data_IF_511505057310
#
_entry.id   IF_511505057310
#
_cell.length_a   1.000
_cell.length_b   1.000
_cell.length_c   1.000
_cell.angle_alpha   90.00
_cell.angle_beta   90.00
_cell.angle_gamma   90.00
#
_symmetry.space_group_name_H-M   'P 1'
#
loop_
_entity.id
_entity.type
_entity.pdbx_description
1 polymer ?
#
# COMPACT_ATOMS: atom_id res chain seq x y z
N UNK A 1 5.86 -25.54 -6.09
CA UNK A 1 6.56 -24.90 -5.53
C UNK A 1 6.02 -23.78 -4.50
N UNK A 2 5.15 -23.33 -5.20
CA UNK A 2 4.63 -21.95 -4.50
C UNK A 2 3.96 -22.31 -3.53
N UNK A 3 3.05 -23.36 -3.14
CA UNK A 3 2.37 -23.97 -2.15
C UNK A 3 3.16 -23.59 -0.72
N UNK A 4 2.40 -23.22 0.02
CA UNK A 4 2.67 -22.86 1.15
C UNK A 4 1.99 -21.30 1.98
N UNK A 5 2.42 -20.95 3.34
CA UNK A 5 2.12 -19.94 3.78
C UNK A 5 3.58 -19.06 3.79
N UNK A 6 3.76 -17.94 3.45
CA UNK A 6 4.26 -16.81 3.54
C UNK A 6 4.44 -15.12 4.01
N UNK A 7 5.19 -15.11 4.71
CA UNK A 7 5.70 -13.96 5.76
C UNK A 7 6.35 -13.00 5.08
N UNK A 8 5.99 -11.73 4.98
CA UNK A 8 6.61 -10.75 4.73
C UNK A 8 8.06 -10.75 5.83
N UNK A 9 9.22 -10.42 5.37
CA UNK A 9 10.49 -9.56 6.39
C UNK A 9 10.28 -8.58 6.11
N UNK A 10 9.90 -7.84 7.05
CA UNK A 10 9.80 -6.29 6.98
C UNK A 10 11.24 -5.83 7.06
N UNK A 11 12.38 -6.38 7.78
CA UNK A 11 14.01 -5.80 7.50
C UNK A 11 14.02 -5.97 5.93
N UNK A 12 13.87 -7.17 5.60
CA UNK A 12 14.46 -7.03 4.07
C UNK A 12 13.68 -6.61 2.82
N UNK A 13 13.09 -5.29 2.96
CA UNK A 13 12.13 -4.16 2.33
C UNK A 13 12.99 -3.00 1.56
N UNK A 14 13.18 -3.13 0.51
CA UNK A 14 13.73 -2.14 -0.37
C UNK A 14 12.46 -1.18 -1.48
N UNK A 15 12.06 0.30 -0.44
CA UNK A 15 11.01 0.91 -1.17
C UNK A 15 11.64 1.83 -2.32
N UNK A 16 10.61 2.33 -2.92
CA UNK A 16 10.85 3.10 -3.81
C UNK A 16 11.66 4.62 -3.81
N UNK A 17 12.66 4.62 -4.12
CA UNK A 17 13.05 6.49 -3.87
C UNK A 17 12.70 7.30 -4.65
N UNK A 18 11.73 7.25 -5.36
CA UNK A 18 10.73 8.47 -5.63
C UNK A 18 10.00 8.92 -4.38
N UNK A 19 10.12 10.54 -4.48
CA UNK A 19 9.89 11.11 -3.47
C UNK A 19 7.76 11.02 -3.43
N UNK A 20 7.33 10.96 -2.13
CA UNK A 20 5.71 11.30 -2.00
C UNK A 20 5.32 13.04 -1.79
N UNK A 21 4.98 13.56 -2.04
CA UNK A 21 5.00 14.91 -1.77
C UNK A 21 3.54 15.11 -1.40
N UNK A 22 3.40 15.95 0.24
CA UNK A 22 2.45 16.86 0.67
C UNK A 22 2.56 17.78 0.94
N UNK A 23 1.93 18.65 0.72
CA UNK A 23 1.44 20.33 1.37
C UNK A 23 0.55 20.77 1.40
N UNK A 24 1.11 21.31 3.05
CA UNK A 24 -0.23 21.99 3.82
C UNK A 24 0.00 23.27 4.16
N UNK A 25 -0.40 24.04 3.12
CA UNK A 25 -0.35 25.52 3.47
C UNK A 25 -1.69 26.58 3.15
N UNK A 26 -1.92 27.43 3.97
CA UNK A 26 -3.15 28.10 3.67
C UNK A 26 -3.98 27.54 4.32
N UNK A 27 -4.24 26.60 4.93
CA UNK A 27 -5.30 25.65 5.30
C UNK A 27 -5.61 24.82 4.64
N UNK A 28 -5.31 24.36 2.91
CA UNK A 28 -5.28 23.58 1.80
C UNK A 28 -4.46 22.37 2.44
N UNK A 29 -4.25 21.19 2.53
CA UNK A 29 -3.50 20.29 2.25
C UNK A 29 -4.14 19.62 0.77
N UNK A 30 -2.90 19.35 0.13
CA UNK A 30 -2.38 19.08 -1.17
C UNK A 30 -1.78 17.50 -0.85
N UNK A 31 -2.70 16.53 -1.69
CA UNK A 31 -1.64 15.11 -2.29
C UNK A 31 -1.60 15.19 -3.44
N UNK A 32 -0.01 15.73 -3.42
CA UNK A 32 0.58 15.43 -5.04
C UNK A 32 0.71 14.21 -5.90
N UNK A 33 1.16 13.39 -4.63
CA UNK A 33 1.36 12.34 -5.41
C UNK A 33 0.57 10.72 -5.01
N UNK A 34 -0.99 11.58 -4.26
CA UNK A 34 -2.12 10.29 -4.51
C UNK A 34 -2.55 9.98 -6.04
N UNK A 35 -3.41 9.15 -6.15
CA UNK A 35 -3.86 8.62 -7.37
C UNK A 35 -5.28 8.46 -7.30
N UNK A 36 -6.41 8.85 -7.98
CA UNK A 36 -5.82 10.67 -8.47
C UNK A 36 -5.09 11.86 -7.40
N UNK A 37 -4.56 12.96 -7.63
CA UNK A 37 -4.07 13.78 -6.85
C UNK A 37 -5.31 14.52 -6.53
N UNK A 38 -5.11 15.01 -5.22
CA UNK A 38 -6.50 15.97 -4.56
C UNK A 38 -6.11 16.93 -3.82
N UNK A 39 -6.80 17.70 -3.02
CA UNK A 39 -6.57 19.07 -2.72
C UNK A 39 -7.81 19.12 -1.76
N UNK A 40 -7.75 19.26 -0.45
CA UNK A 40 -8.69 19.28 0.55
C UNK A 40 -8.76 20.43 1.43
N UNK A 41 -10.06 20.77 2.48
CA UNK A 41 -9.28 21.85 3.64
C UNK A 41 -8.71 20.78 4.54
N UNK A 42 -7.58 21.45 5.38
CA UNK A 42 -7.27 20.85 6.58
C UNK A 42 -7.98 21.67 8.16
N UNK A 43 -9.24 20.94 7.72
CA UNK A 43 -9.98 21.62 8.90
C UNK A 43 -10.85 20.46 9.65
N UNK A 44 -10.57 19.39 9.40
CA UNK A 44 -10.62 18.19 10.09
C UNK A 44 -11.89 17.28 9.71
N UNK A 45 -12.94 18.37 8.74
CA UNK A 45 -13.95 17.88 8.40
C UNK A 45 -13.89 17.03 6.90
N UNK A 46 -14.63 16.02 6.90
CA UNK A 46 -15.27 14.92 6.09
C UNK A 46 -15.51 15.97 4.41
N UNK A 47 -14.56 15.73 2.94
CA UNK A 47 -14.57 16.60 2.09
C UNK A 47 -14.55 15.68 0.89
N UNK A 48 -15.17 15.59 -0.14
CA UNK A 48 -15.47 14.74 -0.86
C UNK A 48 -14.25 14.57 -2.05
N UNK A 49 -14.32 13.75 -2.27
CA UNK A 49 -12.46 13.30 -3.26
C UNK A 49 -13.25 12.42 -4.06
N UNK A 50 -12.71 12.65 -5.48
CA UNK A 50 -13.64 11.85 -6.83
C UNK A 50 -12.26 10.89 -7.01
N UNK A 51 -12.94 9.55 -7.94
CA UNK A 51 -12.01 9.13 -8.87
C UNK A 51 -11.61 7.91 -7.68
N UNK A 52 -10.96 7.84 -6.38
CA UNK A 52 -10.57 7.12 -5.80
C UNK A 52 -11.62 5.85 -5.46
N UNK A 53 -10.66 4.30 -5.80
CA UNK A 53 -11.76 3.51 -5.16
C UNK A 53 -11.83 3.21 -3.64
N UNK A 54 -10.48 3.40 -3.20
CA UNK A 54 -10.93 3.09 -1.53
C UNK A 54 -11.89 4.35 -0.74
N UNK A 55 -11.66 5.17 -1.35
CA UNK A 55 -12.16 6.28 -0.27
C UNK A 55 -13.05 7.35 -1.65
N UNK A 56 -14.14 7.73 -1.29
CA UNK A 56 -15.61 8.81 -1.53
C UNK A 56 -14.91 10.40 -0.70
N UNK A 57 -14.38 10.13 0.67
CA UNK A 57 -14.01 10.97 1.56
C UNK A 57 -13.09 11.48 2.12
N UNK A 58 -12.28 12.68 2.38
CA UNK A 58 -11.16 12.64 3.31
C UNK A 58 -11.61 13.55 4.42
N UNK A 59 -11.33 13.48 5.24
CA UNK A 59 -10.88 14.64 6.60
C UNK A 59 -9.43 14.49 6.89
N UNK A 60 -9.30 15.54 6.86
CA UNK A 60 -7.26 16.47 7.48
C UNK A 60 -7.25 17.18 8.57
N UNK A 61 -7.05 16.88 9.87
CA UNK A 61 -6.79 17.48 10.39
C UNK A 61 -5.49 17.84 11.24
N UNK A 62 -5.06 19.44 11.18
CA UNK A 62 -4.09 19.53 11.61
C UNK A 62 -3.83 19.51 13.49
N UNK A 63 -3.04 19.06 13.85
CA UNK A 63 -3.68 18.73 15.53
C UNK A 63 -2.37 19.14 16.10
N UNK A 64 -1.47 19.36 15.78
CA UNK A 64 0.04 20.76 16.40
C UNK A 64 0.97 21.17 15.12
N UNK A 65 1.72 21.83 15.61
CA UNK A 65 2.71 22.11 14.11
C UNK A 65 3.27 21.05 13.40
N UNK A 66 3.92 19.78 14.57
CA UNK A 66 4.26 18.52 13.72
C UNK A 66 3.64 17.25 13.46
N UNK A 67 2.15 17.23 13.38
CA UNK A 67 1.27 16.06 13.53
C UNK A 67 -0.05 16.81 12.64
N UNK A 68 -0.20 15.39 11.79
CA UNK A 68 -1.75 15.75 10.76
C UNK A 68 -2.12 14.54 10.84
N UNK A 69 -3.68 14.20 11.35
CA UNK A 69 -4.35 13.23 11.37
C UNK A 69 -5.26 13.37 10.14
N UNK A 70 -5.30 11.86 9.28
CA UNK A 70 -6.09 11.90 8.33
C UNK A 70 -6.69 10.92 8.44
N UNK A 71 -8.59 10.82 7.71
CA UNK A 71 -9.22 10.15 7.98
C UNK A 71 -9.81 9.50 6.24
N UNK A 72 -9.63 8.54 6.38
CA UNK A 72 -10.65 8.18 4.34
C UNK A 72 -11.65 7.72 4.79
N UNK A 73 -12.72 8.10 4.18
CA UNK A 73 -14.09 7.42 3.88
C UNK A 73 -14.77 6.95 2.85
N UNK A 74 -15.54 5.32 2.58
CA UNK A 74 -15.79 5.13 1.57
C UNK A 74 -17.56 4.86 1.98
N UNK A 75 -18.68 5.47 1.43
CA UNK A 75 -20.13 5.78 1.73
C UNK A 75 -20.24 5.54 2.71
N UNK A 76 -19.52 6.58 3.86
CA UNK A 76 -20.15 7.68 4.82
C UNK A 76 -19.11 6.56 6.74
N UNK A 77 -18.21 4.65 5.94
CA UNK A 77 -17.93 4.19 6.78
C UNK A 77 -16.52 4.55 6.39
N UNK A 78 -15.42 4.38 7.91
CA UNK A 78 -14.11 4.76 8.14
C UNK A 78 -13.60 3.83 6.78
N UNK A 79 -12.76 3.37 6.30
CA UNK A 79 -11.79 2.72 5.59
C UNK A 79 -10.45 2.76 5.92
N UNK A 80 -9.93 3.82 5.94
CA UNK A 80 -8.35 3.88 6.90
C UNK A 80 -8.32 5.24 7.91
N UNK A 81 -7.47 5.27 9.22
CA UNK A 81 -7.35 6.27 9.23
C UNK A 81 -5.55 6.62 9.63
N UNK A 82 -5.13 7.93 9.48
CA UNK A 82 -3.76 7.75 9.88
C UNK A 82 -3.38 8.97 10.10
N UNK A 83 -2.18 8.93 10.90
CA UNK A 83 -1.37 9.81 12.04
C UNK A 83 -0.15 9.81 11.50
N UNK A 84 0.49 11.28 10.77
CA UNK A 84 1.99 11.60 10.68
C UNK A 84 2.07 12.50 11.42
N UNK A 85 3.64 12.41 11.28
CA UNK A 85 4.32 13.08 12.76
C UNK A 85 5.62 13.54 12.49
N UNK A 86 6.41 14.73 12.68
CA UNK A 86 7.46 14.76 12.52
C UNK A 86 7.89 15.26 13.34
N UNK A 87 9.47 14.20 13.53
CA UNK A 87 10.74 13.96 14.93
C UNK A 87 11.16 16.06 14.97
N UNK A 88 11.05 16.06 16.12
CA UNK A 88 12.30 17.52 16.15
C UNK A 88 13.40 17.69 15.75
N UNK A 89 14.03 16.72 15.06
CA UNK A 89 15.35 16.83 14.18
C UNK A 89 14.35 17.64 12.53
N UNK A 90 13.34 17.76 12.38
CA UNK A 90 12.59 18.06 11.38
C UNK A 90 12.98 17.41 10.01
N UNK A 91 13.76 16.26 10.09
CA UNK A 91 14.19 15.53 9.02
C UNK A 91 13.84 14.10 8.78
N UNK A 92 13.20 13.52 10.17
CA UNK A 92 12.31 12.08 10.14
C UNK A 92 10.92 12.21 10.31
N UNK A 93 10.43 11.48 9.85
CA UNK A 93 9.06 11.15 9.44
C UNK A 93 8.69 10.29 10.30
N UNK A 94 7.72 9.97 11.18
CA UNK A 94 6.53 8.38 11.19
C UNK A 94 5.01 9.10 11.03
N UNK A 95 4.28 8.18 10.17
CA UNK A 95 3.22 7.79 10.54
C UNK A 95 2.79 6.25 10.98
N UNK A 96 1.57 6.21 11.35
CA UNK A 96 1.18 5.48 12.22
C UNK A 96 -0.64 4.93 11.08
N UNK A 97 -1.22 3.88 10.77
CA UNK A 97 -2.18 3.66 10.19
C UNK A 97 -2.87 2.37 10.66
N UNK A 98 -4.18 2.53 10.37
CA UNK A 98 -5.46 1.39 10.42
C UNK A 98 -5.82 1.21 9.21
N UNK A 99 -6.25 0.40 8.37
CA UNK A 99 -6.85 0.46 6.97
C UNK A 99 -7.60 -1.19 7.64
N UNK A 100 -9.13 -0.38 7.17
CA UNK A 100 -10.24 -1.28 6.97
C UNK A 100 -10.28 -1.37 5.70
N UNK A 101 -9.95 -1.34 4.56
CA UNK A 101 -10.45 -1.40 2.97
C UNK A 101 -11.00 -3.07 2.95
N UNK A 102 -10.25 -4.10 3.42
CA UNK A 102 -10.07 -5.27 2.90
C UNK A 102 -11.16 -5.77 3.87
N UNK A 103 -11.88 -7.10 3.63
CA UNK A 103 -12.71 -7.22 3.75
C UNK A 103 -13.38 -8.37 5.40
N UNK A 104 -11.57 -8.31 5.70
CA UNK A 104 -11.43 -9.05 6.96
C UNK A 104 -10.64 -8.05 8.06
N UNK A 105 -10.26 -8.37 9.28
CA UNK A 105 -9.80 -7.87 10.32
C UNK A 105 -8.89 -6.53 9.61
N UNK A 106 -8.91 -5.60 10.47
CA UNK A 106 -8.30 -4.12 9.94
C UNK A 106 -6.53 -4.56 9.68
N UNK A 107 -5.74 -3.79 9.16
CA UNK A 107 -4.67 -4.35 9.26
C UNK A 107 -3.64 -2.73 9.80
N UNK A 108 -2.93 -2.76 10.60
CA UNK A 108 -2.55 -1.80 11.38
C UNK A 108 -0.82 -2.18 11.12
N UNK A 109 -0.42 -0.61 10.63
CA UNK A 109 1.16 -0.39 10.43
C UNK A 109 1.87 0.84 10.79
N UNK A 110 3.17 0.78 10.43
CA UNK A 110 3.78 2.51 11.16
C UNK A 110 4.85 2.22 9.99
N UNK A 111 5.61 3.35 9.45
CA UNK A 111 7.04 3.80 8.50
C UNK A 111 7.57 4.41 8.80
N UNK A 112 8.61 4.65 8.87
CA UNK A 112 9.43 5.62 9.09
C UNK A 112 9.60 6.45 7.45
N UNK A 113 10.01 8.00 7.53
CA UNK A 113 9.94 8.71 6.40
C UNK A 113 11.41 9.44 6.79
N UNK A 114 11.98 9.66 5.31
CA UNK A 114 13.12 10.43 5.39
C UNK A 114 12.86 11.84 4.61
N UNK A 115 12.69 12.96 5.17
CA UNK A 115 12.68 14.11 4.38
C UNK A 115 13.55 14.26 3.02
N UNK A 116 13.15 13.92 2.02
CA UNK A 116 13.85 14.60 0.55
C UNK A 116 13.82 16.45 0.45
N UNK A 117 12.61 16.92 0.22
CA UNK A 117 12.79 18.24 0.63
C UNK A 117 11.50 19.19 1.60
N UNK A 118 12.30 20.19 1.96
CA UNK A 118 10.95 20.97 2.86
C UNK A 118 9.81 21.15 1.71
N UNK A 119 8.58 21.42 2.92
CA UNK A 119 7.85 22.15 2.08
C UNK A 119 7.76 23.88 1.81
N UNK A 120 7.15 24.16 1.15
CA UNK A 120 6.99 25.71 0.46
C UNK A 120 7.43 26.86 2.26
N UNK A 121 8.05 27.60 1.99
CA UNK A 121 7.86 28.72 3.28
C UNK A 121 6.42 29.02 4.09
N UNK A 122 6.63 28.68 5.10
CA UNK A 122 5.02 29.29 5.89
C UNK A 122 3.83 27.63 5.60
N UNK A 123 4.40 27.07 5.25
CA UNK A 123 4.01 25.34 5.33
C UNK A 123 3.88 25.01 6.57
N UNK A 124 2.92 24.06 6.56
CA UNK A 124 3.03 23.46 7.86
C UNK A 124 3.83 22.15 7.84
N UNK A 125 4.53 21.61 9.23
CA UNK A 125 6.07 21.01 9.07
C UNK A 125 6.28 20.06 8.46
N UNK A 126 5.18 19.00 8.59
CA UNK A 126 4.69 18.07 7.35
C UNK A 126 4.75 18.08 5.71
N UNK A 127 4.76 19.29 5.82
CA UNK A 127 4.72 19.52 3.91
C UNK A 127 6.13 19.53 3.32
N UNK A 128 6.28 18.52 2.41
CA UNK A 128 7.76 18.51 2.00
C UNK A 128 7.12 17.06 0.79
N UNK A 129 8.75 16.51 0.19
CA UNK A 129 9.36 15.64 -0.43
C UNK A 129 9.70 14.52 0.93
N UNK A 130 9.03 13.12 0.70
CA UNK A 130 9.50 12.55 1.54
C UNK A 130 9.61 11.00 0.75
N UNK A 131 10.53 10.45 1.41
CA UNK A 131 10.92 8.39 0.95
C UNK A 131 10.51 7.98 2.34
N UNK A 132 10.04 6.60 2.07
CA UNK A 132 10.25 5.64 3.12
C UNK A 132 10.63 5.01 3.25
N UNK A 133 11.72 5.53 4.48
CA UNK A 133 13.34 4.38 5.13
C UNK A 133 13.18 2.71 5.69
N UNK A 134 11.81 2.69 6.32
CA UNK A 134 11.91 1.27 6.89
C UNK A 134 10.09 1.48 7.19
N UNK A 135 9.56 0.17 6.86
CA UNK A 135 8.59 -0.73 7.43
C UNK A 135 8.91 -1.22 9.29
N UNK A 136 8.44 -0.03 10.02
CA UNK A 136 8.51 -0.19 11.31
C UNK A 136 7.82 -1.88 11.96
N UNK A 137 6.25 -1.41 11.91
CA UNK A 137 5.15 -2.43 12.03
C UNK A 137 4.54 -2.69 10.68
N UNK A 138 3.59 -4.14 10.53
CA UNK A 138 2.47 -4.33 9.83
C UNK A 138 2.05 -5.56 10.13
N UNK A 139 0.51 -5.47 10.74
CA UNK A 139 0.21 -6.49 11.63
C UNK A 139 0.31 -8.16 10.43
N UNK A 140 0.15 -8.94 11.24
CA UNK A 140 0.18 -10.49 10.57
C UNK A 140 -0.46 -10.45 9.62
N UNK A 141 -1.41 -9.85 9.70
CA UNK A 141 -2.88 -10.22 8.28
C UNK A 141 -2.50 -9.21 7.10
N UNK A 142 -1.66 -8.73 7.14
CA UNK A 142 -1.11 -7.38 6.16
C UNK A 142 -0.11 -8.13 5.60
N UNK A 143 0.80 -8.91 5.96
CA UNK A 143 1.86 -9.19 5.79
C UNK A 143 1.83 -10.83 4.94
N UNK A 144 1.38 -11.49 5.66
CA UNK A 144 1.07 -13.37 5.41
C UNK A 144 0.17 -13.26 4.38
N UNK A 145 0.29 -14.60 3.45
CA UNK A 145 -0.57 -15.00 2.44
C UNK A 145 -0.57 -16.72 2.09
N UNK A 146 -1.44 -16.97 2.17
CA UNK A 146 -1.15 -18.78 1.40
C UNK A 146 -1.65 -18.84 0.03
N UNK A 147 -0.97 -19.35 -0.69
CA UNK A 147 -0.86 -20.02 -2.38
C UNK A 147 -0.95 -21.49 -1.97
N UNK A 148 -1.72 -21.94 -2.67
CA UNK A 148 -2.04 -23.52 -2.91
C UNK A 148 -2.17 -24.09 -4.28
N UNK A 149 -1.02 -24.59 -5.05
CA UNK A 149 -1.12 -25.27 -6.44
C UNK A 149 -2.14 -26.49 -6.30
N UNK A 150 -3.06 -26.75 -7.47
CA UNK A 150 -3.45 -27.68 -7.97
C UNK A 150 -3.86 -27.63 -9.17
N UNK A 151 -3.72 -28.32 -10.11
CA UNK A 151 -4.56 -28.74 -11.08
C UNK A 151 -3.94 -27.60 -12.27
N UNK A 152 -3.25 -26.71 -12.42
CA UNK A 152 -3.06 -25.87 -12.93
C UNK A 152 -3.22 -24.75 -12.59
N UNK A 153 -3.65 -24.52 -11.72
CA UNK A 153 -4.64 -23.50 -10.65
C UNK A 153 -3.84 -22.79 -9.79
N UNK A 154 -3.90 -21.59 -9.10
CA UNK A 154 -3.05 -21.35 -7.85
C UNK A 154 -4.54 -20.19 -7.56
N UNK A 155 -4.63 -20.91 -5.88
CA UNK A 155 -5.35 -20.32 -4.69
C UNK A 155 -4.32 -19.15 -4.23
N UNK A 156 -4.92 -18.33 -3.68
CA UNK A 156 -4.22 -16.81 -3.43
C UNK A 156 -5.46 -16.79 -1.43
N UNK A 157 -4.95 -16.33 -0.64
CA UNK A 157 -5.49 -15.77 0.10
C UNK A 157 -4.97 -15.12 1.08
N UNK A 158 -5.29 -14.03 1.83
CA UNK A 158 -4.81 -12.94 2.97
C UNK A 158 -5.34 -12.94 3.85
N UNK A 159 -5.35 -13.18 5.01
CA UNK A 159 -6.35 -13.02 6.66
C UNK A 159 -6.88 -11.81 6.42
N UNK A 160 -6.76 -10.78 5.68
CA UNK A 160 -7.82 -9.58 5.42
C UNK A 160 -8.61 -9.55 4.67
N UNK A 161 -9.10 -10.91 3.75
CA UNK A 161 -10.31 -11.30 3.46
C UNK A 161 -9.58 -10.89 1.40
N UNK A 162 -8.51 -10.73 1.45
CA UNK A 162 -7.88 -10.85 -0.23
C UNK A 162 -7.81 -12.13 -0.59
N UNK A 163 -8.55 -12.29 -1.53
CA UNK A 163 -8.50 -14.30 -2.21
C UNK A 163 -8.35 -13.79 -3.97
N UNK A 164 -7.88 -15.06 -4.59
CA UNK A 164 -8.87 -15.56 -5.76
C UNK A 164 -8.15 -17.07 -6.22
N UNK A 165 -8.65 -17.40 -7.32
CA UNK A 165 -8.28 -18.80 -7.69
C UNK A 165 -8.05 -18.30 -9.07
N UNK A 166 -6.76 -18.65 -9.47
CA UNK A 166 -6.35 -18.50 -10.97
C UNK A 166 -5.79 -19.23 -11.96
N UNK A 167 -6.04 -19.51 -13.06
CA UNK A 167 -4.87 -20.24 -13.79
C UNK A 167 -3.33 -19.54 -14.08
N UNK A 168 -2.26 -20.25 -13.89
CA UNK A 168 -1.09 -20.42 -13.80
C UNK A 168 -0.43 -20.03 -15.55
N UNK A 169 -0.97 -19.99 -16.41
CA UNK A 169 -0.96 -19.24 -17.87
C UNK A 169 -1.02 -18.46 -17.89
N UNK A 170 -1.37 -17.47 -17.30
CA UNK A 170 -2.10 -16.11 -17.62
C UNK A 170 -3.42 -15.56 -18.27
N UNK A 171 -4.68 -16.62 -18.10
CA UNK A 171 -5.55 -15.95 -18.05
C UNK A 171 -6.54 -15.27 -16.85
N UNK A 172 -7.20 -14.10 -16.85
CA UNK A 172 -7.39 -13.26 -16.26
C UNK A 172 -8.58 -14.24 -15.42
N UNK A 173 -8.92 -13.75 -14.00
CA UNK A 173 -9.63 -14.63 -13.00
C UNK A 173 -10.08 -13.24 -12.20
N UNK A 174 -11.68 -13.58 -11.57
CA UNK A 174 -11.89 -12.60 -10.33
C UNK A 174 -10.92 -12.77 -9.50
N UNK A 175 -10.85 -11.33 -9.17
CA UNK A 175 -10.23 -10.62 -7.90
C UNK A 175 -11.35 -10.62 -6.58
N UNK A 176 -11.28 -11.06 -5.51
CA UNK A 176 -12.05 -10.73 -4.30
C UNK A 176 -11.37 -9.90 -2.74
N UNK A 177 -12.18 -9.55 -2.24
CA UNK A 177 -11.81 -8.62 -0.95
C UNK A 177 -10.79 -7.48 -0.95
N UNK A 178 -10.63 -7.07 -2.05
CA UNK A 178 -10.18 -5.13 -2.56
C UNK A 178 -11.22 -4.63 -3.29
N UNK A 179 -12.01 -3.28 -2.99
CA UNK A 179 -12.28 -2.40 -3.62
C UNK A 179 -11.92 -1.56 -4.91
N UNK A 180 -10.39 -1.48 -4.90
CA UNK A 180 -9.25 -1.73 -5.98
C UNK A 180 -8.85 -2.57 -7.00
N UNK A 181 -9.26 -3.70 -6.80
CA UNK A 181 -8.69 -4.72 -7.70
C UNK A 181 -9.47 -5.42 -8.18
N UNK A 182 -10.21 -6.19 -9.27
CA UNK A 182 -11.03 -6.42 -10.35
C UNK A 182 -10.56 -8.02 -10.26
N UNK A 183 -9.45 -8.01 -11.38
CA UNK A 183 -9.41 -9.02 -11.24
C UNK A 183 -7.41 -9.45 -11.85
N UNK A 184 -6.99 -10.35 -11.82
CA UNK A 184 -5.69 -10.51 -11.43
C UNK A 184 -5.58 -11.96 -12.66
N UNK A 185 -3.80 -11.46 -13.19
CA UNK A 185 -3.53 -12.79 -14.33
C UNK A 185 -2.20 -13.33 -13.37
N UNK A 186 -2.43 -14.82 -13.83
CA UNK A 186 -1.09 -15.18 -12.75
C UNK A 186 -0.67 -16.08 -14.13
N UNK A 187 1.01 -15.96 -14.29
CA UNK A 187 1.97 -16.46 -15.03
C UNK A 187 3.08 -17.47 -13.93
N UNK A 188 3.38 -18.62 -14.39
CA UNK A 188 4.16 -19.25 -13.48
C UNK A 188 5.05 -20.07 -14.57
N UNK A 189 6.87 -19.63 -14.49
CA UNK A 189 7.36 -20.06 -15.21
C UNK A 189 9.04 -20.54 -14.99
N UNK A 190 8.96 -22.08 -14.33
CA UNK A 190 9.61 -22.45 -13.20
C UNK A 190 9.70 -22.01 -11.86
N UNK A 191 10.81 -21.76 -11.50
CA UNK A 191 10.75 -20.83 -9.91
C UNK A 191 10.45 -19.33 -10.15
N UNK A 192 9.53 -18.88 -11.21
CA UNK A 192 9.08 -17.41 -11.10
C UNK A 192 7.52 -17.31 -11.37
N UNK A 193 6.82 -16.50 -10.44
CA UNK A 193 5.48 -16.42 -10.57
C UNK A 193 5.49 -15.04 -11.14
N UNK A 194 4.76 -14.59 -11.81
CA UNK A 194 4.32 -13.08 -12.46
C UNK A 194 2.90 -12.93 -12.30
N UNK A 195 2.49 -12.02 -11.46
CA UNK A 195 0.84 -11.62 -10.89
C UNK A 195 0.70 -10.16 -11.40
N UNK A 196 -0.73 -10.45 -12.25
CA UNK A 196 -0.76 -8.70 -12.60
C UNK A 196 -2.18 -8.64 -12.24
N UNK A 197 -2.55 -7.47 -10.82
CA UNK A 197 -3.38 -7.26 -10.75
C UNK A 197 -3.93 -6.08 -11.38
N UNK A 198 -5.37 -6.25 -11.67
CA UNK A 198 -5.86 -5.30 -12.67
C UNK A 198 -7.66 -4.68 -11.90
N UNK A 199 -7.53 -3.27 -12.49
CA UNK A 199 -8.54 -2.54 -12.07
C UNK A 199 -9.17 -2.30 -13.32
N UNK A 200 -10.51 -2.93 -13.92
CA UNK A 200 -11.49 -2.73 -14.68
C UNK A 200 -10.62 -2.93 -16.07
N UNK A 201 -10.46 -4.09 -15.96
CA UNK A 201 -9.33 -4.49 -17.41
C UNK A 201 -8.35 -3.67 -17.51
N UNK A 202 -7.82 -3.16 -16.48
CA UNK A 202 -6.05 -2.20 -16.68
C UNK A 202 -5.50 -2.69 -15.86
N UNK A 203 -3.91 -2.62 -15.87
CA UNK A 203 -3.31 -3.37 -14.86
C UNK A 203 -2.56 -2.66 -14.02
N UNK A 204 -2.85 -2.42 -12.80
CA UNK A 204 -2.16 -1.56 -11.97
C UNK A 204 -1.02 -1.70 -10.69
N UNK A 205 -0.89 -3.04 -10.82
CA UNK A 205 -0.01 -3.20 -10.65
C UNK A 205 0.90 -4.54 -11.08
N UNK A 206 1.87 -4.82 -11.08
CA UNK A 206 2.78 -6.30 -11.39
C UNK A 206 3.70 -6.69 -10.22
N UNK A 207 3.55 -7.80 -9.92
CA UNK A 207 4.07 -8.61 -8.38
C UNK A 207 5.44 -9.68 -9.65
N UNK A 208 6.26 -9.98 -9.34
CA UNK A 208 7.53 -11.33 -9.50
C UNK A 208 8.07 -11.54 -8.67
N UNK A 209 7.50 -12.92 -8.00
CA UNK A 209 7.49 -13.56 -6.99
C UNK A 209 8.88 -14.38 -7.27
N UNK A 210 9.92 -14.69 -6.88
CA UNK A 210 11.10 -16.21 -7.36
C UNK A 210 11.21 -16.71 -5.87
N UNK A 211 11.47 -18.40 -6.44
CA UNK A 211 11.35 -19.14 -4.65
C UNK A 211 12.39 -19.49 -5.16
N UNK A 212 13.49 -19.42 -4.02
CA UNK A 212 15.12 -19.37 -3.78
C UNK A 212 15.23 -21.55 -3.90
N UNK A 213 16.39 -21.59 -4.35
CA UNK A 213 16.46 -23.17 -4.42
C UNK A 213 16.16 -24.19 -3.37
N UNK A 214 16.24 -23.88 -2.27
CA UNK A 214 15.78 -24.59 -1.09
C UNK A 214 14.34 -24.41 -0.64
N UNK A 215 13.53 -23.83 -1.55
CA UNK A 215 11.85 -23.64 -1.43
C UNK A 215 11.61 -22.45 0.05
N UNK A 216 12.68 -21.91 0.52
CA UNK A 216 11.90 -21.38 2.13
C UNK A 216 11.82 -19.83 1.95
N UNK A 217 12.60 -19.14 0.91
CA UNK A 217 12.61 -17.56 0.72
C UNK A 217 11.23 -17.50 -0.95
N UNK A 218 11.21 -16.20 -0.88
CA UNK A 218 10.58 -15.74 -1.94
C UNK A 218 11.27 -13.99 -2.00
N UNK A 219 11.93 -14.01 -2.80
CA UNK A 219 12.12 -12.78 -3.30
C UNK A 219 10.99 -12.35 -4.49
N UNK A 220 10.36 -11.16 -3.82
CA UNK A 220 9.36 -9.90 -4.25
C UNK A 220 9.81 -9.35 -5.28
N UNK A 221 9.25 -8.15 -6.09
CA UNK A 221 9.51 -7.57 -6.58
C UNK A 221 8.15 -6.68 -6.91
N UNK A 222 7.45 -5.60 -6.79
CA UNK A 222 6.36 -5.28 -7.19
C UNK A 222 6.62 -3.68 -8.08
N UNK A 223 5.87 -3.46 -9.23
CA UNK A 223 5.48 -2.42 -9.76
C UNK A 223 4.07 -2.02 -9.91
N UNK A 224 3.92 -0.88 -8.93
CA UNK A 224 3.08 0.10 -8.99
C UNK A 224 2.63 0.97 -10.16
N UNK A 225 1.56 0.64 -11.01
CA UNK A 225 1.79 1.36 -12.46
C UNK A 225 0.69 2.52 -12.15
N UNK A 226 0.34 3.10 -11.18
CA UNK A 226 -0.45 4.01 -10.95
C UNK A 226 0.63 5.31 -10.34
N UNK A 227 1.44 5.05 -9.57
CA UNK A 227 2.31 5.38 -9.35
C UNK A 227 3.87 5.73 -9.62
N UNK A 228 3.89 4.59 -10.63
CA UNK A 228 5.24 4.50 -10.97
C UNK A 228 6.57 4.33 -10.19
N UNK A 229 5.92 3.22 -9.25
CA UNK A 229 7.06 2.83 -8.03
C UNK A 229 7.23 1.44 -8.17
N UNK A 230 8.62 1.04 -7.83
CA UNK A 230 8.81 -0.56 -7.58
C UNK A 230 9.49 -0.11 -6.41
N UNK A 231 9.23 -1.82 -5.87
CA UNK A 231 9.47 -1.80 -4.23
C UNK A 231 9.95 -3.26 -4.44
N UNK A 232 10.52 -3.42 -3.58
CA UNK A 232 11.35 -5.36 -3.63
C UNK A 232 11.60 -5.73 -2.37
N UNK A 233 11.33 -6.74 -1.63
CA UNK A 233 11.11 -7.30 -0.39
C UNK A 233 11.38 -9.08 -0.31
N UNK A 234 11.53 -9.75 0.54
CA UNK A 234 11.59 -10.61 0.98
C UNK A 234 10.54 -11.31 1.73
N UNK A 235 10.17 -12.60 1.38
CA UNK A 235 9.46 -13.43 2.54
C UNK A 235 9.75 -14.54 3.00
N UNK A 236 9.42 -15.05 4.04
CA UNK A 236 9.87 -16.76 4.65
C UNK A 236 8.79 -17.47 4.64
N UNK A 237 9.09 -18.61 4.02
CA UNK A 237 7.97 -19.56 4.63
C UNK A 237 7.73 -20.22 5.93
N UNK A 238 6.74 -20.24 5.77
CA UNK A 238 5.98 -20.53 7.68
C UNK A 238 5.96 -21.57 7.60
#
# INVERSE_FOLDING_TARGET
MFDGTWKTDLSQTQESKKPYEFVLQNGMFDCKTCVPPYTIKADGKDQPVQGNPYFDTVAVEVVDAHTIKTTYKKAGKVTETMSAVLAADGKTGRNEYIDSTGSGAPVTGSYEFVRVAPGPAGSHAWSGKWQISKALHVSDNGTTWTWKEADGMLSFSMPNGQSYSAKIDGTEAPFQGDPGVTSVKVKVAGNTLEESDLRNGKVITVMTATVSADGKTLKVVTEDKLRNRTTSWVANKQ
#
